data_IF_359194704760
#
_entry.id   IF_359194704760
#
_cell.length_a   1.000
_cell.length_b   1.000
_cell.length_c   1.000
_cell.angle_alpha   90.00
_cell.angle_beta   90.00
_cell.angle_gamma   90.00
#
_symmetry.space_group_name_H-M   'P 1'
#
loop_
_entity.id
_entity.type
_entity.pdbx_description
1 polymer ?
#
# COMPACT_ATOMS: atom_id res chain seq x y z
N UNK A 1 -25.82 54.48 28.77
CA UNK A 1 -27.09 54.21 27.11
C UNK A 1 -26.00 53.65 25.78
N UNK A 2 -25.31 52.34 25.22
CA UNK A 2 -24.82 52.14 24.25
C UNK A 2 -24.91 50.65 24.40
N UNK A 3 -25.88 50.96 22.55
CA UNK A 3 -26.19 49.26 22.70
C UNK A 3 -25.84 48.16 21.78
N UNK A 4 -26.04 47.32 22.67
CA UNK A 4 -25.17 45.91 22.17
C UNK A 4 -26.30 45.24 21.39
N UNK A 5 -25.87 45.23 20.24
CA UNK A 5 -26.37 44.69 19.02
C UNK A 5 -25.88 43.29 18.99
N UNK A 6 -26.74 42.31 19.63
CA UNK A 6 -26.67 40.96 19.10
C UNK A 6 -26.92 40.50 18.22
N UNK A 7 -25.97 39.87 16.94
CA UNK A 7 -26.36 39.00 15.49
C UNK A 7 -26.27 37.77 16.59
N UNK A 8 -27.03 36.97 16.10
CA UNK A 8 -27.60 35.43 16.90
C UNK A 8 -28.08 34.96 15.03
N UNK A 9 -27.13 33.98 14.78
CA UNK A 9 -27.53 33.04 13.86
C UNK A 9 -28.07 33.12 12.61
N UNK A 10 -27.04 33.08 11.81
CA UNK A 10 -27.85 32.26 10.83
C UNK A 10 -26.87 30.46 10.29
N UNK A 11 -27.06 29.78 9.43
CA UNK A 11 -27.01 28.42 9.22
C UNK A 11 -26.01 27.92 8.89
N UNK A 12 -25.14 27.44 9.36
CA UNK A 12 -23.68 26.40 8.65
C UNK A 12 -23.78 25.48 7.67
N UNK A 13 -24.15 26.26 6.94
CA UNK A 13 -24.12 25.26 4.79
C UNK A 13 -22.33 25.94 4.80
N UNK A 14 -21.10 24.95 4.67
CA UNK A 14 -21.31 24.60 3.37
C UNK A 14 -19.66 23.76 4.08
N UNK A 15 -19.25 22.45 3.36
CA UNK A 15 -17.99 22.46 3.53
C UNK A 15 -17.11 23.39 3.13
N UNK A 16 -16.39 23.49 3.89
CA UNK A 16 -14.94 25.07 3.34
C UNK A 16 -14.30 24.62 1.71
N UNK A 17 -14.09 25.34 1.37
CA UNK A 17 -13.49 25.43 -0.29
C UNK A 17 -12.13 24.47 0.03
N UNK A 18 -11.32 24.59 1.02
CA UNK A 18 -10.35 24.33 0.73
C UNK A 18 -10.24 22.54 1.01
N UNK A 19 -11.32 22.40 1.87
CA UNK A 19 -11.71 20.43 1.53
C UNK A 19 -12.20 20.36 0.48
N UNK A 20 -12.99 21.04 0.15
CA UNK A 20 -13.64 20.48 -1.41
C UNK A 20 -12.90 20.09 -2.61
N UNK A 21 -11.92 21.19 -2.48
CA UNK A 21 -10.40 21.62 -3.23
C UNK A 21 -9.35 19.97 -2.88
N UNK A 22 -9.32 19.67 -1.93
CA UNK A 22 -8.43 18.69 -1.55
C UNK A 22 -9.27 17.57 -1.66
N UNK A 23 -10.87 16.63 -1.60
CA UNK A 23 -11.28 15.70 -1.93
C UNK A 23 -11.50 15.81 -3.81
N UNK A 24 -11.66 16.79 -4.24
CA UNK A 24 -11.70 16.53 -5.91
C UNK A 24 -10.58 16.35 -6.53
N UNK A 25 -9.50 16.55 -5.35
CA UNK A 25 -8.07 16.67 -6.30
C UNK A 25 -7.78 15.08 -6.09
N UNK A 26 -8.01 14.27 -4.67
CA UNK A 26 -7.55 13.37 -4.45
C UNK A 26 -8.27 11.97 -5.34
N UNK A 27 -9.83 12.60 -5.70
CA UNK A 27 -10.92 11.65 -6.81
C UNK A 27 -10.72 11.81 -7.99
N UNK A 28 -9.72 12.89 -8.59
CA UNK A 28 -9.15 12.69 -9.52
C UNK A 28 -7.49 11.91 -9.58
N UNK A 29 -6.72 12.15 -8.91
CA UNK A 29 -5.68 11.15 -8.79
C UNK A 29 -6.19 9.35 -8.67
N UNK A 30 -7.36 9.38 -8.25
CA UNK A 30 -7.48 8.38 -8.08
C UNK A 30 -8.03 7.36 -9.11
N UNK A 31 -9.26 8.05 -9.75
CA UNK A 31 -9.73 8.10 -11.34
C UNK A 31 -8.51 7.90 -12.40
N UNK A 32 -7.45 8.82 -11.99
CA UNK A 32 -5.79 8.72 -13.36
C UNK A 32 -5.64 7.30 -12.84
N UNK A 33 -5.19 7.05 -11.43
CA UNK A 33 -4.97 5.94 -11.06
C UNK A 33 -5.37 4.43 -12.00
N UNK A 34 -6.61 4.65 -11.48
CA UNK A 34 -7.66 3.40 -11.70
C UNK A 34 -7.22 3.21 -13.62
N UNK A 35 -7.31 3.99 -14.20
CA UNK A 35 -7.43 4.23 -15.38
C UNK A 35 -5.84 3.60 -16.28
N UNK A 36 -4.79 4.19 -15.27
CA UNK A 36 -3.48 3.51 -15.73
C UNK A 36 -3.11 2.47 -15.70
N UNK A 37 -3.91 1.11 -14.21
CA UNK A 37 -3.76 0.07 -13.95
C UNK A 37 -4.24 -0.68 -14.55
N UNK A 38 -5.96 -0.09 -15.08
CA UNK A 38 -6.75 -1.54 -15.46
C UNK A 38 -5.97 -1.95 -16.21
N UNK A 39 -5.74 -1.71 -17.51
CA UNK A 39 -4.81 -2.40 -18.97
C UNK A 39 -3.68 -3.49 -18.07
N UNK A 40 -3.61 -3.47 -17.06
CA UNK A 40 -1.98 -4.13 -16.65
C UNK A 40 -2.92 -5.40 -16.25
N UNK A 41 -4.15 -5.20 -15.53
CA UNK A 41 -4.54 -6.47 -15.25
C UNK A 41 -4.23 -6.78 -13.69
N UNK A 42 -3.79 -5.80 -13.33
CA UNK A 42 -3.38 -5.77 -11.10
C UNK A 42 -4.22 -5.49 -10.84
N UNK A 43 -4.34 -6.64 -10.11
CA UNK A 43 -5.11 -6.14 -8.89
C UNK A 43 -4.44 -4.93 -7.81
N UNK A 44 -4.94 -4.15 -7.35
CA UNK A 44 -4.78 -3.42 -6.07
C UNK A 44 -5.33 -3.82 -4.70
N UNK A 45 -4.31 -3.90 -3.91
CA UNK A 45 -4.75 -4.21 -2.52
C UNK A 45 -4.96 -3.22 -1.39
N UNK A 46 -4.35 -2.03 -1.53
CA UNK A 46 -3.99 -0.90 -0.36
C UNK A 46 -4.86 -0.01 -0.92
N UNK A 47 -5.20 0.88 0.20
CA UNK A 47 -6.22 2.60 -0.26
C UNK A 47 -4.92 3.27 -0.89
N UNK A 48 -3.97 3.27 0.20
CA UNK A 48 -2.76 4.42 -0.41
C UNK A 48 -1.67 4.00 -0.16
N UNK A 49 -0.75 4.58 -0.24
CA UNK A 49 0.48 4.64 0.12
C UNK A 49 1.46 5.38 -0.16
N UNK A 50 2.96 4.82 -0.12
CA UNK A 50 4.72 6.31 -0.24
C UNK A 50 5.60 5.41 -0.10
N UNK A 51 5.76 5.31 -1.63
CA UNK A 51 7.53 4.89 -1.31
C UNK A 51 8.88 6.25 -1.67
N UNK A 52 9.74 5.94 -0.60
CA UNK A 52 10.84 6.96 -0.50
C UNK A 52 12.16 6.21 -0.78
N UNK A 53 13.00 6.75 -1.52
CA UNK A 53 14.51 6.05 -2.45
C UNK A 53 15.17 7.46 -1.32
N UNK A 54 16.26 6.83 -0.59
CA UNK A 54 17.41 7.60 0.28
C UNK A 54 18.46 7.51 -0.78
N UNK A 55 18.82 8.90 -1.30
CA UNK A 55 19.51 9.16 -2.57
C UNK A 55 21.08 9.05 -1.87
N UNK A 56 21.20 8.96 -0.62
CA UNK A 56 22.75 8.88 -0.47
C UNK A 56 23.28 7.64 -0.37
N UNK A 57 22.13 6.86 0.12
CA UNK A 57 22.39 4.77 0.21
C UNK A 57 22.60 4.49 -1.42
N UNK A 58 21.61 4.81 -1.87
CA UNK A 58 21.57 4.47 -3.60
C UNK A 58 22.20 4.76 -4.46
N UNK A 59 22.88 3.32 -4.92
CA UNK A 59 23.80 3.15 -5.98
C UNK A 59 23.69 3.47 -7.39
N UNK A 60 22.55 4.50 -7.49
CA UNK A 60 22.32 4.90 -8.75
C UNK A 60 22.12 4.16 -10.13
N UNK A 61 22.75 4.18 -11.34
CA UNK A 61 22.29 4.22 -12.37
C UNK A 61 23.33 2.56 -12.71
N UNK A 62 24.16 2.29 -12.17
CA UNK A 62 24.95 1.19 -12.18
C UNK A 62 24.13 -0.14 -10.96
N UNK A 63 23.44 0.00 -10.11
CA UNK A 63 22.61 -1.36 -10.22
C UNK A 63 20.87 -1.63 -10.86
N UNK A 64 20.56 -0.20 -10.95
CA UNK A 64 19.00 -0.68 -11.61
C UNK A 64 18.05 -1.95 -11.27
N UNK A 65 18.04 -2.55 -10.21
CA UNK A 65 17.86 -3.82 -10.29
C UNK A 65 16.01 -3.55 -9.63
N UNK A 66 15.68 -2.19 -8.67
CA UNK A 66 14.15 -1.77 -8.45
C UNK A 66 13.63 -1.41 -9.66
N UNK A 67 14.43 -1.11 -10.30
CA UNK A 67 13.19 -0.42 -12.00
C UNK A 67 13.15 -1.93 -12.24
N UNK A 68 14.52 -3.04 -12.68
CA UNK A 68 14.12 -4.01 -13.73
C UNK A 68 13.10 -4.82 -12.57
N UNK A 69 12.83 -4.49 -11.81
CA UNK A 69 11.52 -5.61 -11.04
C UNK A 69 10.02 -4.93 -10.33
N UNK A 70 9.79 -3.64 -11.17
CA UNK A 70 9.08 -2.74 -10.88
C UNK A 70 7.63 -3.66 -12.24
N UNK A 71 6.53 -4.09 -11.60
CA UNK A 71 5.88 -5.05 -12.13
C UNK A 71 5.07 -3.45 -13.07
N UNK A 72 4.49 -2.67 -12.31
CA UNK A 72 4.50 -1.33 -13.06
C UNK A 72 4.77 0.03 -13.92
N UNK A 73 6.37 -0.40 -14.52
CA UNK A 73 7.28 0.38 -14.15
C UNK A 73 7.02 1.88 -13.78
N UNK A 74 6.90 1.84 -12.55
CA UNK A 74 7.10 2.85 -11.62
C UNK A 74 8.21 3.53 -11.20
N UNK A 75 9.20 2.93 -11.09
CA UNK A 75 10.56 3.72 -11.31
C UNK A 75 11.05 3.37 -12.30
N UNK A 76 12.08 4.85 -12.32
CA UNK A 76 12.82 4.71 -13.92
C UNK A 76 14.09 5.97 -13.58
N UNK A 77 14.96 6.17 -14.39
CA UNK A 77 16.66 7.13 -14.37
C UNK A 77 16.13 8.43 -14.74
N UNK A 78 16.31 9.41 -13.78
CA UNK A 78 16.57 10.71 -14.19
C UNK A 78 18.01 11.03 -14.89
N UNK A 79 17.50 12.03 -15.38
CA UNK A 79 18.79 12.44 -16.36
C UNK A 79 20.32 13.40 -14.95
N UNK A 80 20.06 12.95 -13.92
CA UNK A 80 20.60 13.76 -12.25
C UNK A 80 21.36 11.88 -11.92
N UNK A 81 21.15 10.92 -12.50
CA UNK A 81 21.14 10.05 -12.17
C UNK A 81 20.62 9.03 -10.83
N UNK A 82 19.65 9.78 -10.65
CA UNK A 82 18.65 9.53 -9.35
C UNK A 82 17.44 8.22 -10.18
N UNK A 83 17.55 7.44 -9.23
CA UNK A 83 15.43 6.84 -8.95
C UNK A 83 14.94 8.30 -9.37
N UNK A 84 13.83 8.09 -10.16
CA UNK A 84 12.63 8.71 -10.50
C UNK A 84 11.40 7.67 -10.03
N UNK A 85 10.47 8.33 -9.41
CA UNK A 85 9.03 7.40 -8.71
C UNK A 85 7.82 8.18 -9.70
N UNK A 86 6.97 7.26 -9.93
CA UNK A 86 5.82 7.77 -10.83
C UNK A 86 4.74 7.53 -9.48
N UNK A 87 4.12 8.19 -8.65
CA UNK A 87 3.53 7.72 -7.38
C UNK A 87 2.37 7.14 -8.24
N UNK A 88 1.52 7.09 -9.06
CA UNK A 88 0.23 6.88 -10.30
C UNK A 88 0.42 5.29 -10.51
N UNK A 89 1.68 4.99 -10.71
CA UNK A 89 1.93 3.73 -11.00
C UNK A 89 2.48 3.30 -10.17
N UNK A 90 3.06 3.27 -8.58
CA UNK A 90 3.24 2.47 -7.91
C UNK A 90 2.08 1.84 -7.04
N UNK A 91 2.07 0.80 -6.97
CA UNK A 91 1.06 -0.27 -6.30
C UNK A 91 1.88 -0.77 -4.97
N UNK A 92 2.55 -0.37 -4.12
CA UNK A 92 3.21 -0.27 -2.99
C UNK A 92 3.40 -1.68 -2.98
N UNK A 93 4.04 -2.60 -4.07
CA UNK A 93 4.02 -4.16 -3.50
C UNK A 93 5.54 -4.78 -2.71
N UNK A 94 6.38 -3.85 -3.16
CA UNK A 94 7.48 -4.56 -2.34
C UNK A 94 8.73 -4.59 -2.58
N UNK A 95 8.65 -5.07 -4.21
CA UNK A 95 9.64 -5.82 -4.95
C UNK A 95 10.51 -5.37 -5.48
N UNK A 96 10.57 -3.72 -4.84
CA UNK A 96 11.80 -2.75 -5.20
C UNK A 96 12.78 -2.96 -3.78
N UNK A 97 11.81 -3.16 -2.42
CA UNK A 97 13.04 -3.45 -1.50
C UNK A 97 13.43 -5.03 -1.35
N UNK A 98 12.79 -5.94 -1.73
CA UNK A 98 13.24 -7.32 -1.90
C UNK A 98 14.50 -7.34 -2.20
N UNK A 99 14.69 -6.45 -3.83
CA UNK A 99 15.63 -6.39 -5.00
C UNK A 99 16.80 -5.04 -4.32
N UNK A 100 16.81 -4.71 -3.47
CA UNK A 100 17.24 -3.47 -2.62
C UNK A 100 18.77 -3.73 -2.15
N UNK A 101 19.92 -4.42 -2.73
CA UNK A 101 21.36 -4.51 -2.10
C UNK A 101 21.38 -3.79 -0.68
N UNK A 102 20.75 -3.18 -0.73
CA UNK A 102 21.16 -1.94 0.29
C UNK A 102 19.99 -2.00 1.52
N UNK A 103 19.84 -2.62 2.62
CA UNK A 103 18.95 -2.34 3.12
C UNK A 103 18.83 -1.07 3.85
N UNK A 104 17.42 -0.51 4.03
CA UNK A 104 17.41 0.84 4.13
C UNK A 104 16.56 1.92 3.13
N UNK A 105 17.43 1.66 2.00
CA UNK A 105 17.34 2.70 0.85
C UNK A 105 16.05 2.71 0.22
N UNK A 106 15.53 1.96 0.58
CA UNK A 106 14.17 2.06 0.25
C UNK A 106 12.67 1.92 1.04
N UNK A 107 12.21 2.64 1.05
CA UNK A 107 10.97 2.26 2.01
C UNK A 107 9.39 2.50 1.55
N UNK A 108 8.96 1.35 2.12
CA UNK A 108 7.52 1.55 1.78
C UNK A 108 6.50 1.64 2.87
N UNK A 109 5.47 2.66 2.95
CA UNK A 109 4.53 2.53 3.55
C UNK A 109 3.11 2.16 3.03
N UNK A 110 1.97 1.59 3.46
CA UNK A 110 0.72 0.95 3.06
C UNK A 110 -0.46 0.89 3.51
N UNK A 111 -1.70 1.71 3.53
CA UNK A 111 -2.82 1.25 3.70
C UNK A 111 -3.17 0.18 3.15
N UNK A 112 -4.06 -0.68 4.07
CA UNK A 112 -4.96 -2.32 3.82
C UNK A 112 -6.30 -1.22 3.99
N UNK A 113 -7.54 -2.62 3.13
CA UNK A 113 -8.70 -1.85 3.49
C UNK A 113 -9.18 -1.50 4.74
N UNK A 114 -9.01 -2.83 5.63
CA UNK A 114 -8.96 -2.60 7.06
C UNK A 114 -8.68 -1.48 7.69
N UNK A 115 -7.81 -0.98 7.14
CA UNK A 115 -7.01 0.41 7.81
C UNK A 115 -5.75 -0.46 8.02
N UNK A 116 -4.99 -1.60 8.11
CA UNK A 116 -4.20 -1.92 8.51
C UNK A 116 -2.74 -1.01 8.06
N UNK A 117 -1.80 -0.79 8.53
CA UNK A 117 -0.75 0.42 8.35
C UNK A 117 -0.04 -0.40 8.28
N UNK A 118 1.07 -0.60 7.31
CA UNK A 118 2.28 -1.53 6.79
C UNK A 118 3.56 -0.75 6.61
N UNK A 119 4.32 -0.67 7.37
CA UNK A 119 6.16 -0.19 7.47
C UNK A 119 6.95 -1.06 7.11
N UNK A 120 7.81 -1.43 5.78
CA UNK A 120 9.27 -1.79 5.55
C UNK A 120 9.88 -1.73 4.77
N UNK A 121 11.16 -1.63 4.96
CA UNK A 121 12.48 -1.34 4.14
C UNK A 121 13.72 -2.33 3.97
N UNK A 122 13.65 -3.05 4.90
CA UNK A 122 14.42 -4.61 4.59
C UNK A 122 13.34 -5.56 3.82
N UNK A 123 14.36 -6.93 3.44
CA UNK A 123 13.73 -7.38 3.02
C UNK A 123 13.43 -8.47 3.67
N UNK A 124 13.86 -8.48 5.17
CA UNK A 124 13.70 -9.71 6.02
C UNK A 124 12.64 -9.12 6.90
N UNK A 125 12.11 -7.25 6.87
CA UNK A 125 11.12 -6.86 7.86
C UNK A 125 9.88 -7.47 6.79
N UNK A 126 10.19 -7.24 4.68
CA UNK A 126 9.00 -7.74 4.50
C UNK A 126 8.51 -9.03 3.91
N UNK A 127 9.67 -10.03 4.22
CA UNK A 127 9.31 -11.51 4.11
C UNK A 127 8.47 -11.92 5.48
N UNK A 128 8.88 -11.49 6.57
CA UNK A 128 8.12 -11.59 7.77
C UNK A 128 7.06 -11.00 7.88
N UNK A 129 6.32 -9.86 7.58
CA UNK A 129 4.99 -9.45 7.53
C UNK A 129 4.50 -10.43 6.18
N UNK A 130 4.74 -10.44 4.85
CA UNK A 130 4.11 -11.54 4.10
C UNK A 130 3.74 -12.95 4.53
N UNK A 131 4.48 -13.50 5.87
CA UNK A 131 4.54 -14.96 5.93
C UNK A 131 3.68 -14.47 6.92
N UNK A 132 3.32 -13.58 8.08
CA UNK A 132 1.98 -13.24 9.07
C UNK A 132 0.98 -13.15 8.21
N UNK A 133 0.35 -12.77 7.18
CA UNK A 133 -0.20 -12.32 6.90
C UNK A 133 -0.87 -13.99 5.64
N UNK A 134 0.22 -14.47 5.28
CA UNK A 134 -0.15 -15.90 4.47
C UNK A 134 -0.62 -16.51 6.18
N UNK A 135 0.09 -16.83 6.97
CA UNK A 135 -0.25 -17.16 8.36
C UNK A 135 -2.08 -17.27 8.30
N UNK A 136 -2.40 -16.23 8.92
CA UNK A 136 -3.91 -15.73 9.05
C UNK A 136 -4.42 -16.13 7.52
N UNK A 137 -4.26 -16.09 6.66
CA UNK A 137 -5.00 -16.81 5.47
C UNK A 137 -4.97 -18.25 5.38
N UNK A 138 -3.83 -18.91 5.46
CA UNK A 138 -3.86 -20.67 5.73
C UNK A 138 -4.85 -20.73 6.80
N UNK A 139 -5.34 -19.93 7.97
CA UNK A 139 -5.90 -20.40 9.25
C UNK A 139 -7.69 -20.60 8.90
N UNK A 140 -7.53 -19.28 7.94
CA UNK A 140 -9.07 -18.93 7.55
C UNK A 140 -9.35 -20.08 6.56
N UNK A 141 -8.52 -20.38 6.01
CA UNK A 141 -9.11 -21.88 4.48
C UNK A 141 -8.98 -23.10 5.65
N UNK A 142 -8.36 -23.11 6.86
CA UNK A 142 -8.65 -24.81 7.16
C UNK A 142 -9.66 -24.77 8.05
N UNK A 143 -9.78 -23.26 8.49
CA UNK A 143 -11.44 -23.36 9.61
C UNK A 143 -12.77 -23.29 7.88
N UNK A 144 -12.31 -22.78 7.18
CA UNK A 144 -13.60 -22.83 6.33
C UNK A 144 -13.74 -24.71 5.57
N UNK A 145 -12.08 -25.15 5.46
CA UNK A 145 -12.54 -26.37 5.10
C UNK A 145 -13.08 -27.81 6.41
N UNK A 146 -12.48 -27.21 7.67
CA UNK A 146 -12.80 -27.91 8.98
C UNK A 146 -13.30 -26.64 10.26
N UNK A 147 -14.11 -26.74 10.29
CA UNK A 147 -14.90 -25.65 11.03
C UNK A 147 -14.68 -25.99 12.63
N UNK A 148 -14.56 -27.34 12.58
CA UNK A 148 -14.60 -27.92 14.16
C UNK A 148 -13.45 -29.14 14.03
N UNK A 149 -12.19 -29.20 14.86
CA UNK A 149 -11.16 -30.81 14.99
C UNK A 149 -12.18 -31.99 14.88
N UNK A 150 -13.70 -32.21 15.08
CA UNK A 150 -14.68 -32.90 14.83
C UNK A 150 -14.65 -33.49 13.65
N UNK A 151 -14.88 -32.31 12.65
CA UNK A 151 -15.14 -32.38 11.01
C UNK A 151 -13.80 -33.04 10.53
N UNK A 152 -12.81 -32.01 11.19
CA UNK A 152 -11.42 -33.07 10.62
C UNK A 152 -10.89 -34.70 10.65
N UNK A 153 -11.48 -34.62 12.02
CA UNK A 153 -11.35 -36.07 12.35
C UNK A 153 -12.17 -37.28 11.65
N UNK A 154 -13.60 -36.43 11.76
CA UNK A 154 -14.20 -37.38 10.61
C UNK A 154 -14.18 -38.05 9.16
N UNK A 155 -13.53 -36.79 8.68
CA UNK A 155 -12.72 -37.35 7.27
C UNK A 155 -11.60 -38.00 7.13
N UNK A 156 -10.25 -37.58 8.28
CA UNK A 156 -8.99 -38.06 8.66
C UNK A 156 -9.12 -38.99 9.72
N UNK A 157 -10.07 -40.22 10.04
CA UNK A 157 -10.00 -40.66 11.32
C UNK A 157 -8.84 -41.61 10.66
N UNK A 158 -8.20 -41.66 11.80
CA UNK A 158 -7.18 -42.50 12.32
C UNK A 158 -7.14 -43.74 11.98
N UNK A 159 -6.83 -44.68 10.64
CA UNK A 159 -6.73 -46.15 11.20
C UNK A 159 -6.09 -46.78 12.31
N UNK A 160 -7.07 -47.24 13.21
CA UNK A 160 -5.97 -47.24 14.67
C UNK A 160 -6.16 -49.44 14.36
N UNK A 161 -4.47 -49.31 13.85
CA UNK A 161 -4.16 -50.72 13.88
C UNK A 161 -3.53 -50.68 15.51
#
# INVERSE_FOLDING_TARGET
MNRVEKVESDRTFSSDIFSLLVETSEREKRKRRENLLAPLGIKEFFVDGRITIDKRTCKGVECKLCIKVCPTNALYWKSSGEVGIVDELCIYCGACVLNCMVDDCIRIERRREDGTLEKFSTPRAFITLENSVNTKKRFERVKAIFPSATDYLRLYKPTLT
#
